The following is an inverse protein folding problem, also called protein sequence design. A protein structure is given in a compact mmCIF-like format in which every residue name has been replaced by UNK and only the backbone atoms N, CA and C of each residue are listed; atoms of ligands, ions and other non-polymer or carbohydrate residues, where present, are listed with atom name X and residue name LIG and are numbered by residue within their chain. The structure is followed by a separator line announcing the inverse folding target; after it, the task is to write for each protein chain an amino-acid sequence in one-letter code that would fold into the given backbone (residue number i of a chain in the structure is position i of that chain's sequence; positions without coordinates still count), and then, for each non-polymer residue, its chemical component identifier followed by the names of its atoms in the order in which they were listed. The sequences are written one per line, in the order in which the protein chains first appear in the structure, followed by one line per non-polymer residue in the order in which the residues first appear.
data_IF_432280919814
#
_entry.id   IF_432280919814
#
_cell.length_a   1.000
_cell.length_b   1.000
_cell.length_c   1.000
_cell.angle_alpha   90.00
_cell.angle_beta   90.00
_cell.angle_gamma   90.00
#
_symmetry.space_group_name_H-M   'P 1'
#
loop_
_entity.id
_entity.type
_entity.pdbx_description
1 polymer ?
#
# COMPACT_ATOMS: atom_id res chain seq x y z
N UNK A 1 -23.38 2.09 -5.82
CA UNK A 1 -22.52 1.28 -4.98
C UNK A 1 -22.70 1.96 -3.77
N UNK A 2 -22.90 0.87 -3.20
CA UNK A 2 -23.15 0.68 -1.69
C UNK A 2 -21.38 1.39 -0.77
N UNK A 3 -21.47 2.17 -0.02
CA UNK A 3 -19.97 2.77 0.83
C UNK A 3 -19.45 1.12 0.96
N UNK A 4 -18.39 0.87 1.34
CA UNK A 4 -16.89 0.28 1.61
C UNK A 4 -17.46 0.31 3.16
N UNK A 5 -17.67 -0.88 3.87
CA UNK A 5 -17.57 -0.80 5.01
C UNK A 5 -16.28 -1.70 5.60
N UNK A 6 -15.24 -1.94 4.71
CA UNK A 6 -14.11 -3.01 5.34
C UNK A 6 -13.03 -2.50 4.05
N UNK A 7 -11.81 -2.57 3.85
CA UNK A 7 -10.89 -2.87 2.89
C UNK A 7 -11.38 -3.66 2.06
N UNK A 8 -10.88 -3.10 0.87
CA UNK A 8 -11.71 -3.70 -0.62
C UNK A 8 -11.35 -5.67 -0.55
N UNK A 9 -9.86 -5.61 -0.07
CA UNK A 9 -9.52 -7.28 -0.36
C UNK A 9 -10.45 -7.50 1.07
N UNK A 10 -10.46 -7.60 1.91
CA UNK A 10 -11.38 -8.31 2.77
C UNK A 10 -12.63 -8.37 2.43
N UNK A 11 -13.29 -7.11 1.92
CA UNK A 11 -14.53 -7.22 1.33
C UNK A 11 -15.19 -8.32 0.28
N UNK A 12 -14.07 -8.22 -0.67
CA UNK A 12 -13.99 -9.02 -1.59
C UNK A 12 -13.73 -10.95 -0.97
N UNK A 13 -12.64 -10.83 -0.22
CA UNK A 13 -12.84 -12.43 0.41
C UNK A 13 -14.03 -12.61 1.16
N UNK A 14 -14.55 -11.34 1.75
CA UNK A 14 -15.77 -12.38 2.39
C UNK A 14 -16.90 -12.78 1.36
N UNK A 15 -16.79 -11.87 0.47
CA UNK A 15 -17.98 -11.60 -0.81
C UNK A 15 -17.88 -13.28 -1.48
N UNK A 16 -16.31 -13.22 -2.10
CA UNK A 16 -16.07 -14.14 -2.94
C UNK A 16 -14.49 -15.15 -3.11
N UNK A 17 -14.33 -16.02 -1.50
CA UNK A 17 -13.63 -16.20 -1.07
C UNK A 17 -12.06 -16.65 -1.94
N UNK A 18 -12.96 -17.56 -2.98
CA UNK A 18 -12.45 -18.74 -4.12
C UNK A 18 -12.20 -17.59 -5.39
N UNK A 19 -12.66 -16.74 -5.60
CA UNK A 19 -12.57 -15.41 -7.00
C UNK A 19 -11.19 -15.67 -6.87
N UNK A 20 -10.43 -15.34 -7.86
CA UNK A 20 -9.13 -14.84 -8.01
C UNK A 20 -8.68 -13.35 -8.08
N UNK A 21 -8.02 -12.93 -7.26
CA UNK A 21 -7.91 -11.35 -6.72
C UNK A 21 -6.31 -11.20 -7.25
N UNK A 22 -5.48 -12.09 -7.36
CA UNK A 22 -4.44 -11.75 -8.14
C UNK A 22 -3.60 -12.21 -9.43
N UNK A 23 -3.26 -12.34 -10.62
CA UNK A 23 -2.47 -13.88 -11.52
C UNK A 23 -1.14 -13.20 -10.86
N UNK A 24 0.28 -14.15 -10.62
CA UNK A 24 1.19 -14.03 -10.27
C UNK A 24 1.81 -14.92 -11.26
N UNK A 25 2.04 -13.81 -12.76
CA UNK A 25 2.46 -15.03 -13.78
C UNK A 25 1.13 -15.81 -13.71
N UNK A 26 1.35 -16.74 -14.37
CA UNK A 26 0.31 -17.95 -14.60
C UNK A 26 -0.30 -18.40 -13.16
N UNK A 27 -0.08 -18.29 -11.86
CA UNK A 27 -0.82 -19.02 -11.06
C UNK A 27 -1.70 -18.07 -10.53
N UNK A 28 -3.33 -18.40 -9.91
CA UNK A 28 -4.01 -17.70 -9.69
C UNK A 28 -3.68 -17.52 -7.93
N UNK A 29 -4.22 -16.51 -7.34
CA UNK A 29 -4.41 -16.25 -5.73
C UNK A 29 -5.68 -15.96 -5.50
N UNK A 30 -6.28 -16.25 -4.73
CA UNK A 30 -7.92 -16.16 -4.35
C UNK A 30 -7.80 -15.17 -3.37
N UNK A 31 -8.96 -14.62 -3.34
CA UNK A 31 -8.89 -13.55 -2.03
C UNK A 31 -8.32 -13.71 -1.02
N UNK A 32 -9.51 -15.37 -0.51
CA UNK A 32 -9.05 -15.70 0.83
C UNK A 32 -7.56 -15.69 1.10
N UNK A 33 -6.96 -16.21 0.15
CA UNK A 33 -5.68 -16.34 0.20
C UNK A 33 -4.81 -15.35 0.22
N UNK A 34 -5.13 -14.29 -0.54
CA UNK A 34 -4.75 -12.48 -0.25
C UNK A 34 -5.12 -11.99 1.18
N UNK A 35 -6.22 -12.35 1.51
CA UNK A 35 -6.61 -11.76 2.63
C UNK A 35 -5.71 -12.60 4.14
N UNK A 36 -5.47 -13.45 4.06
CA UNK A 36 -4.43 -14.43 4.90
C UNK A 36 -3.07 -13.91 4.83
N UNK A 37 -2.78 -13.75 3.69
CA UNK A 37 -1.27 -13.24 3.72
C UNK A 37 -1.26 -11.93 4.27
N UNK A 38 -2.18 -10.76 3.90
CA UNK A 38 -2.32 -9.46 4.12
C UNK A 38 -2.20 -9.49 6.17
N UNK A 39 -3.54 -10.75 6.38
CA UNK A 39 -3.44 -10.19 7.76
C UNK A 39 -2.06 -10.81 8.25
N UNK A 40 -1.65 -11.57 7.86
CA UNK A 40 0.06 -12.37 8.58
C UNK A 40 0.80 -11.12 9.06
N UNK A 41 0.86 -10.22 7.67
CA UNK A 41 2.03 -9.43 7.03
C UNK A 41 1.50 -8.27 8.22
N UNK A 42 0.36 -8.18 8.52
CA UNK A 42 -0.09 -6.80 9.17
C UNK A 42 0.37 -7.18 10.40
N UNK A 43 -0.20 -8.30 11.06
CA UNK A 43 0.13 -8.36 12.42
C UNK A 43 1.56 -8.71 12.91
N UNK A 44 2.64 -8.28 11.28
CA UNK A 44 4.17 -8.63 11.99
C UNK A 44 4.28 -6.77 12.21
N UNK A 45 3.45 -6.41 10.77
CA UNK A 45 3.97 -4.52 11.38
C UNK A 45 4.19 -4.48 11.88
N UNK A 46 2.77 -4.60 13.27
CA UNK A 46 2.26 -4.12 14.14
C UNK A 46 2.78 -4.69 15.40
N UNK A 47 3.81 -5.77 15.60
CA UNK A 47 4.71 -6.30 16.42
C UNK A 47 5.84 -5.35 16.44
N UNK A 48 6.11 -5.04 15.25
CA UNK A 48 7.35 -4.34 15.05
C UNK A 48 6.95 -2.93 15.69
N UNK A 49 5.81 -2.37 15.87
CA UNK A 49 5.56 -0.56 16.09
C UNK A 49 4.72 0.17 15.46
N UNK A 50 4.15 -0.53 14.06
CA UNK A 50 3.29 -0.18 13.05
C UNK A 50 2.05 0.27 13.70
N UNK A 51 1.81 1.69 14.08
CA UNK A 51 0.43 2.12 14.71
C UNK A 51 -0.59 2.69 13.68
N UNK A 52 -2.04 2.77 13.71
CA UNK A 52 -2.57 3.78 12.94
C UNK A 52 -2.25 4.97 12.78
N UNK A 53 -1.82 5.76 11.76
CA UNK A 53 -1.70 7.53 11.16
C UNK A 53 -0.20 6.90 11.28
N UNK A 54 0.97 5.89 11.41
CA UNK A 54 2.62 6.22 11.23
C UNK A 54 2.67 6.38 9.87
N UNK A 55 3.58 7.10 10.08
CA UNK A 55 4.12 7.86 8.34
C UNK A 55 5.19 5.83 7.92
N UNK A 56 5.02 5.37 6.74
CA UNK A 56 5.89 4.10 6.66
C UNK A 56 6.42 4.55 4.61
N UNK A 57 7.59 4.91 4.79
CA UNK A 57 7.95 4.40 3.60
C UNK A 57 7.89 3.32 2.41
N UNK A 58 7.08 3.04 1.51
CA UNK A 58 7.72 1.72 1.03
C UNK A 58 8.58 2.33 -0.50
N UNK A 59 9.80 0.93 -0.49
CA UNK A 59 10.60 1.89 -1.42
C UNK A 59 11.01 0.24 -2.48
N UNK A 60 10.84 0.06 -3.30
CA UNK A 60 11.10 -0.69 -4.23
C UNK A 60 10.08 -0.65 -5.72
N UNK A 61 10.80 -1.71 -6.48
CA UNK A 61 9.98 -1.81 -8.01
C UNK A 61 8.70 -2.90 -7.44
N UNK A 62 7.58 -2.99 -8.12
CA UNK A 62 6.45 -3.45 -8.54
C UNK A 62 6.76 -4.91 -8.32
N UNK A 63 6.68 -5.69 -7.52
CA UNK A 63 6.85 -6.99 -6.89
C UNK A 63 5.47 -7.70 -5.83
N UNK A 64 5.36 -8.72 -5.97
CA UNK A 64 4.34 -9.32 -4.89
C UNK A 64 4.87 -8.99 -3.61
N UNK A 65 6.20 -9.28 -3.37
CA UNK A 65 5.96 -8.39 -1.62
C UNK A 65 5.92 -7.52 -1.44
N UNK A 66 5.87 -6.47 -2.32
CA UNK A 66 6.06 -5.12 -2.47
C UNK A 66 4.55 -5.01 -2.51
N UNK A 67 3.92 -5.23 -3.09
CA UNK A 67 2.30 -5.34 -3.27
C UNK A 67 1.80 -5.57 -1.72
N UNK A 68 2.05 -7.01 -1.64
CA UNK A 68 1.69 -7.28 -0.65
C UNK A 68 1.48 -6.39 1.09
N UNK A 69 2.79 -5.88 1.04
CA UNK A 69 2.89 -4.91 1.86
C UNK A 69 2.28 -4.14 2.30
N UNK A 70 2.38 -2.95 1.11
CA UNK A 70 1.55 -2.00 0.70
C UNK A 70 -0.13 -1.95 1.31
N UNK A 71 -0.58 -3.33 0.91
CA UNK A 71 -2.02 -4.09 1.02
C UNK A 71 -1.92 -4.12 3.04
N UNK A 72 -0.71 -4.51 3.36
CA UNK A 72 -1.05 -5.04 5.39
C UNK A 72 -0.66 -3.67 5.53
N UNK A 73 -0.14 -2.89 5.44
CA UNK A 73 0.24 -1.81 6.13
C UNK A 73 -0.88 -0.61 5.63
N UNK A 74 -2.02 -0.51 4.72
CA UNK A 74 -2.76 0.14 4.92
C UNK A 74 -3.57 -0.28 5.77
N UNK A 75 -3.64 -1.66 5.91
CA UNK A 75 -4.57 -2.27 6.90
C UNK A 75 -3.93 -2.26 8.48
N UNK A 76 -3.29 -1.96 8.26
CA UNK A 76 -2.56 -1.67 9.63
C UNK A 76 -3.18 0.31 9.95
N UNK A 77 -3.84 0.76 9.01
CA UNK A 77 -4.19 2.46 9.15
C UNK A 77 -3.01 3.21 8.86
N UNK A 78 -1.65 2.75 8.44
CA UNK A 78 -0.09 3.60 7.90
C UNK A 78 -1.01 4.65 6.80
N UNK A 79 0.17 5.44 6.96
CA UNK A 79 0.13 6.42 5.84
C UNK A 79 1.52 6.09 5.22
N UNK A 80 1.08 5.93 3.72
CA UNK A 80 1.93 5.37 2.73
C UNK A 80 2.69 6.56 2.01
N UNK A 81 4.38 6.13 1.89
CA UNK A 81 4.94 7.22 1.39
C UNK A 81 5.61 5.97 0.03
N UNK A 82 4.67 5.54 -0.80
CA UNK A 82 5.49 4.78 -2.01
C UNK A 82 6.82 5.61 -2.64
N UNK A 83 7.95 5.46 -2.52
CA UNK A 83 8.76 5.84 -3.26
C UNK A 83 9.99 5.05 -4.27
N UNK A 84 10.14 6.30 -5.06
CA UNK A 84 11.09 5.51 -6.32
C UNK A 84 12.28 4.96 -5.99
N UNK A 85 13.07 3.81 -5.96
CA UNK A 85 14.00 3.40 -5.42
C UNK A 85 15.99 4.09 -5.82
N UNK A 86 15.39 4.87 -6.82
CA UNK A 86 16.27 5.63 -7.72
C UNK A 86 16.50 6.77 -6.37
N UNK A 87 15.61 7.90 -6.19
CA UNK A 87 15.75 8.62 -5.57
C UNK A 87 16.87 8.81 -4.30
N UNK A 88 18.04 10.15 -4.21
CA UNK A 88 19.15 10.35 -3.91
C UNK A 88 18.61 10.23 -2.56
N UNK A 89 20.24 9.50 -1.79
CA UNK A 89 19.82 9.54 -0.38
C UNK A 89 19.70 11.17 0.39
N UNK A 90 20.57 12.32 0.05
CA UNK A 90 20.77 13.04 0.65
C UNK A 90 18.91 13.84 0.73
N UNK A 91 18.31 13.77 -0.80
CA UNK A 91 16.84 13.93 -0.65
C UNK A 91 16.01 13.54 0.46
N UNK A 92 16.20 12.15 0.97
CA UNK A 92 15.33 10.95 1.48
C UNK A 92 15.43 11.08 2.99
N UNK A 93 16.68 11.91 3.59
CA UNK A 93 17.42 12.62 4.33
C UNK A 93 16.77 13.70 4.82
N UNK A 94 16.52 14.39 4.02
CA UNK A 94 15.26 16.22 4.11
C UNK A 94 13.91 15.52 4.21
N UNK A 95 13.41 14.70 2.92
CA UNK A 95 12.55 14.66 3.31
C UNK A 95 11.19 13.70 3.42
N UNK A 96 12.00 12.61 4.73
CA UNK A 96 11.50 11.73 5.53
C UNK A 96 11.18 11.95 6.55
N UNK A 97 11.31 13.18 7.49
CA UNK A 97 11.90 13.74 8.48
C UNK A 97 10.40 15.08 8.39
N UNK A 98 10.36 15.41 7.36
CA UNK A 98 9.26 17.03 6.77
C UNK A 98 8.01 16.09 6.44
N UNK A 99 8.14 14.69 6.19
CA UNK A 99 6.59 13.98 6.15
C UNK A 99 5.98 12.84 7.45
N UNK A 100 6.95 13.05 8.39
CA UNK A 100 6.81 12.49 9.79
C UNK A 100 6.45 10.75 8.58
N UNK A 101 7.77 10.51 8.64
CA UNK A 101 8.25 8.91 8.06
C UNK A 101 8.83 8.60 9.14
N UNK A 102 7.86 7.10 9.65
CA UNK A 102 8.99 6.93 10.64
C UNK A 102 9.27 5.37 10.94
N UNK A 103 9.05 4.91 9.86
CA UNK A 103 9.24 3.22 9.44
C UNK A 103 9.40 3.27 7.58
N UNK A 104 10.16 2.35 7.51
CA UNK A 104 10.83 2.14 6.38
C UNK A 104 10.39 0.56 5.58
N UNK A 105 9.99 -0.07 4.41
CA UNK A 105 9.42 -1.33 4.29
C UNK A 105 10.58 -1.43 2.48
N UNK A 106 10.98 -2.48 2.31
CA UNK A 106 11.18 -2.48 0.99
C UNK A 106 12.07 -3.68 0.51
N UNK A 107 12.41 -4.34 -0.67
CA UNK A 107 13.30 -5.40 -0.70
C UNK A 107 14.71 -4.82 -0.73
N UNK A 108 15.56 -5.46 -0.46
CA UNK A 108 17.05 -4.79 -0.13
C UNK A 108 17.67 -5.40 -1.58
N UNK A 109 18.82 -4.27 -1.59
CA UNK A 109 18.82 -3.35 -0.42
C UNK A 109 18.54 -2.03 -0.40
N UNK A 110 17.68 -1.49 0.67
CA UNK A 110 17.09 -0.13 0.60
C UNK A 110 17.87 0.88 0.53
N UNK A 111 17.81 2.05 0.58
CA UNK A 111 18.89 3.17 -0.03
C UNK A 111 19.19 3.75 1.69
N UNK A 112 20.09 4.29 1.59
CA UNK A 112 20.10 4.78 3.09
C UNK A 112 19.12 5.50 3.72
N UNK A 113 19.05 5.20 4.69
CA UNK A 113 17.99 6.59 5.43
C UNK A 113 18.55 7.27 6.63
N UNK A 114 17.22 7.99 7.49
CA UNK A 114 18.29 8.24 8.58
C UNK A 114 18.09 7.30 9.25
N UNK A 115 18.56 7.69 10.18
CA UNK A 115 19.20 6.80 11.81
C UNK A 115 17.89 7.12 12.68
N UNK A 116 16.83 7.60 12.52
CA UNK A 116 15.74 7.64 13.05
C UNK A 116 14.33 7.05 12.54
N UNK A 117 14.78 6.88 11.06
CA UNK A 117 14.08 5.29 10.43
C UNK A 117 14.40 4.30 10.89
N UNK A 118 13.34 3.56 11.28
CA UNK A 118 12.64 2.01 11.51
C UNK A 118 12.78 1.17 10.51
N UNK A 119 13.87 0.50 10.01
CA UNK A 119 13.92 -0.87 8.72
C UNK A 119 12.78 -1.23 9.24
N UNK A 120 11.53 -1.71 8.71
CA UNK A 120 10.68 -3.03 8.98
C UNK A 120 11.45 -4.18 8.19
N UNK A 121 11.06 -5.18 9.13
CA UNK A 121 11.90 -6.65 8.51
C UNK A 121 11.21 -7.68 7.80
N UNK A 122 11.29 -8.40 6.55
CA UNK A 122 10.51 -9.56 6.50
C UNK A 122 9.68 -9.98 7.86
N UNK A 123 8.39 -10.86 6.99
CA UNK A 123 7.34 -11.45 8.33
C UNK A 123 8.15 -12.66 9.16
N UNK A 124 7.78 -12.44 10.33
CA UNK A 124 8.17 -13.93 11.35
C UNK A 124 7.54 -15.31 10.73
N UNK A 125 8.40 -16.43 11.44
CA UNK A 125 7.61 -17.39 11.20
C UNK A 125 6.51 -17.62 11.87
N UNK A 126 6.39 -16.96 12.89
CA UNK A 126 5.15 -17.50 14.09
C UNK A 126 3.95 -16.51 14.14
N UNK A 127 3.10 -17.61 13.79
CA UNK A 127 1.43 -17.37 13.35
C UNK A 127 1.14 -15.93 14.66
N UNK A 128 0.38 -14.99 13.78
CA UNK A 128 0.23 -13.61 14.33
C UNK A 128 -1.31 -13.32 13.78
N UNK A 129 -1.99 -12.60 14.71
CA UNK A 129 -3.26 -12.29 14.18
C UNK A 129 -3.33 -10.44 14.17
N UNK A 130 -3.87 -9.66 13.31
CA UNK A 130 -3.53 -8.64 13.70
C UNK A 130 -4.83 -7.78 14.46
N UNK A 131 -4.76 -6.84 15.33
CA UNK A 131 -5.17 -5.81 15.58
C UNK A 131 -6.00 -4.73 14.63
N UNK A 132 -6.91 -4.97 13.88
CA UNK A 132 -7.30 -4.21 12.64
C UNK A 132 -7.84 -2.90 13.57
N UNK A 133 -7.50 -1.57 12.87
CA UNK A 133 -8.33 -0.19 13.44
C UNK A 133 -9.78 -0.40 12.84
N UNK A 134 -10.69 0.54 13.31
CA UNK A 134 -11.86 0.89 12.77
C UNK A 134 -11.63 1.09 11.13
N UNK A 135 -12.42 0.60 10.40
CA UNK A 135 -12.57 0.77 9.12
C UNK A 135 -13.12 2.96 8.89
N UNK A 136 -12.24 3.23 8.10
CA UNK A 136 -12.35 4.50 8.23
C UNK A 136 -11.72 4.91 6.58
N UNK A 137 -12.62 5.58 5.78
CA UNK A 137 -12.51 5.87 4.63
C UNK A 137 -11.84 7.30 4.35
N UNK A 138 -12.39 8.42 5.49
CA UNK A 138 -11.65 9.48 5.53
C UNK A 138 -10.34 9.50 5.90
N UNK A 139 -9.68 8.33 6.24
CA UNK A 139 -8.19 8.44 6.91
C UNK A 139 -7.11 7.93 5.78
N UNK A 140 -6.15 9.04 5.74
CA UNK A 140 -5.21 8.95 5.09
C UNK A 140 -3.98 7.99 4.27
N UNK A 141 -4.27 7.57 3.43
CA UNK A 141 -3.63 6.09 2.71
C UNK A 141 -2.19 5.88 2.38
N UNK A 142 -2.50 7.32 1.39
CA UNK A 142 -0.95 7.28 0.63
C UNK A 142 -0.32 8.73 0.71
N UNK A 143 0.61 9.07 0.88
CA UNK A 143 1.59 10.32 -0.07
C UNK A 143 1.92 10.19 -1.10
N UNK A 144 1.87 11.15 -2.42
CA UNK A 144 2.50 10.77 -3.41
C UNK A 144 3.17 11.94 -3.56
N UNK A 145 4.56 11.71 -4.11
CA UNK A 145 5.29 12.95 -4.36
C UNK A 145 5.05 13.56 -5.65
N UNK A 146 5.25 14.93 -5.87
CA UNK A 146 4.50 15.42 -6.81
C UNK A 146 5.91 16.44 -7.35
N UNK A 147 6.52 16.25 -8.62
CA UNK A 147 7.23 17.27 -9.08
C UNK A 147 7.29 18.80 -9.02
N UNK A 148 7.78 19.00 -8.01
CA UNK A 148 7.74 20.77 -7.70
C UNK A 148 8.80 21.05 -8.30
N UNK A 149 8.28 22.08 -8.42
CA UNK A 149 9.12 23.71 -9.81
C UNK A 149 10.74 23.57 -8.77
N UNK A 150 10.50 24.04 -7.88
CA UNK A 150 11.75 24.51 -6.93
C UNK A 150 11.65 24.10 -5.08
N UNK A 151 12.82 23.56 -5.08
CA UNK A 151 13.03 22.56 -3.54
C UNK A 151 12.58 21.09 -3.35
N UNK A 152 12.52 20.96 -2.07
CA UNK A 152 11.86 19.31 -2.02
C UNK A 152 10.51 19.01 -2.51
N UNK A 153 10.48 17.90 -3.47
CA UNK A 153 8.98 17.59 -4.02
C UNK A 153 7.94 17.57 -2.66
N UNK A 154 6.72 17.85 -2.81
CA UNK A 154 5.43 18.30 -2.22
C UNK A 154 5.08 16.79 -2.45
N UNK A 155 4.38 16.53 -0.87
CA UNK A 155 3.43 15.08 -1.27
C UNK A 155 1.85 15.28 -1.12
N UNK A 156 1.54 15.21 -1.99
CA UNK A 156 0.14 15.09 -2.12
C UNK A 156 -0.79 13.97 -1.47
N UNK A 157 -1.34 14.26 -0.14
CA UNK A 157 -1.85 12.86 0.26
C UNK A 157 -3.19 12.72 -0.28
N UNK A 158 -3.83 11.23 0.14
CA UNK A 158 -4.79 10.79 -0.46
C UNK A 158 -5.41 10.28 0.76
N UNK A 159 -6.87 9.97 1.21
CA UNK A 159 -7.51 9.29 1.61
C UNK A 159 -8.03 7.97 1.00
N UNK A 160 -8.37 7.21 2.24
CA UNK A 160 -8.58 5.81 1.04
C UNK A 160 -10.31 6.37 0.31
N UNK A 161 -10.83 7.19 0.80
CA UNK A 161 -12.06 7.97 -0.25
C UNK A 161 -11.43 8.76 -1.14
N UNK A 162 -10.46 8.94 -1.69
CA UNK A 162 -9.78 9.65 -2.95
C UNK A 162 -9.45 8.57 -3.69
N UNK A 163 -9.24 7.47 -3.13
CA UNK A 163 -9.08 6.24 -4.12
C UNK A 163 -9.52 5.68 -4.71
N UNK A 164 -10.73 5.22 -3.95
CA UNK A 164 -12.14 4.69 -4.14
C UNK A 164 -12.87 5.31 -4.83
N UNK A 165 -13.06 6.58 -4.69
CA UNK A 165 -13.86 8.11 -6.02
C UNK A 165 -13.23 7.82 -7.18
N UNK A 166 -11.56 7.78 -7.27
CA UNK A 166 -11.40 7.71 -8.50
C UNK A 166 -11.52 6.42 -9.11
N UNK A 167 -11.28 5.32 -8.32
CA UNK A 167 -11.18 4.20 -9.01
C UNK A 167 -13.04 3.99 -9.59
N UNK A 168 -14.18 4.38 -8.52
CA UNK A 168 -15.32 4.46 -9.26
C UNK A 168 -15.66 5.40 -10.26
N UNK A 169 -14.60 6.45 -10.54
CA UNK A 169 -14.63 7.14 -11.98
C UNK A 169 -14.34 6.62 -13.04
N UNK A 170 -12.72 5.58 -12.75
CA UNK A 170 -12.68 5.27 -14.21
C UNK A 170 -13.70 3.95 -14.87
N UNK A 171 -14.38 2.98 -13.72
CA UNK A 171 -15.14 2.12 -13.77
C UNK A 171 -16.74 2.49 -14.40
N UNK A 172 -16.42 4.05 -14.05
CA UNK A 172 -18.12 4.65 -15.17
C UNK A 172 -17.71 4.68 -16.77
N UNK A 173 -16.38 5.11 -16.89
CA UNK A 173 -15.76 5.48 -18.35
C UNK A 173 -15.15 3.80 -19.08
N UNK A 174 -15.01 2.86 -18.36
CA UNK A 174 -14.57 1.20 -18.85
C UNK A 174 -15.51 0.29 -18.10
N UNK A 175 -15.81 -0.36 -19.53
CA UNK A 175 -16.81 -1.41 -19.15
C UNK A 175 -16.56 -2.30 -18.36
N UNK A 176 -15.61 -2.34 -17.20
CA UNK A 176 -14.87 -3.47 -16.80
C UNK A 176 -16.10 -5.05 -16.27
N UNK A 177 -15.50 -6.00 -16.81
CA UNK A 177 -15.96 -6.99 -16.47
C UNK A 177 -15.52 -8.38 -15.27
N UNK A 178 -16.09 -9.10 -14.50
CA UNK A 178 -15.69 -9.31 -13.33
C UNK A 178 -14.73 -10.53 -14.12
N UNK A 179 -13.84 -10.83 -15.18
CA UNK A 179 -13.08 -11.61 -15.50
C UNK A 179 -11.91 -11.31 -16.19
N UNK A 180 -12.17 -9.41 -16.28
CA UNK A 180 -10.89 -8.76 -16.73
C UNK A 180 -9.98 -8.56 -15.42
N UNK A 181 -8.80 -8.65 -15.82
CA UNK A 181 -7.27 -8.52 -15.45
C UNK A 181 -6.63 -7.12 -16.19
N UNK A 182 -6.77 -6.69 -14.48
CA UNK A 182 -5.23 -5.44 -15.19
C UNK A 182 -3.90 -5.36 -14.96
N UNK A 183 -3.04 -5.77 -16.17
CA UNK A 183 -1.84 -5.52 -15.69
C UNK A 183 -1.17 -4.21 -14.73
N UNK A 184 -0.53 -4.83 -13.34
CA UNK A 184 0.00 -3.50 -12.62
C UNK A 184 1.53 -2.86 -13.13
N UNK A 185 1.20 -2.41 -14.31
CA UNK A 185 2.90 -2.15 -14.96
C UNK A 185 2.98 -0.46 -14.60
N UNK A 186 2.42 -0.11 -14.33
CA UNK A 186 2.61 0.88 -13.48
C UNK A 186 3.28 1.46 -12.19
N UNK A 187 4.53 2.14 -11.86
CA UNK A 187 5.09 1.64 -10.48
C UNK A 187 4.26 2.30 -9.30
N UNK A 188 4.22 1.96 -8.33
CA UNK A 188 3.24 1.96 -7.18
C UNK A 188 3.64 3.30 -6.65
N UNK A 189 5.03 3.89 -6.84
CA UNK A 189 5.52 5.42 -6.29
C UNK A 189 4.69 6.30 -7.15
N UNK A 190 3.85 6.23 -8.20
CA UNK A 190 3.01 7.03 -8.83
C UNK A 190 1.54 6.55 -8.46
N UNK A 191 0.73 7.71 -8.80
CA UNK A 191 -0.76 7.99 -8.43
C UNK A 191 -1.15 6.67 -9.35
N UNK A 192 -0.58 6.61 -10.72
CA UNK A 192 -1.13 5.67 -11.66
C UNK A 192 -0.87 4.32 -11.53
N UNK A 193 -0.33 3.69 -10.75
CA UNK A 193 0.05 2.66 -10.10
C UNK A 193 -0.46 1.73 -8.98
N UNK A 194 -0.75 3.13 -8.37
CA UNK A 194 -1.28 3.21 -7.40
C UNK A 194 -2.65 2.70 -7.64
N UNK A 195 -3.46 3.87 -8.55
CA UNK A 195 -4.87 3.37 -8.81
C UNK A 195 -5.12 2.34 -9.63
N UNK A 196 -3.86 1.25 -10.36
CA UNK A 196 -4.57 0.08 -10.93
C UNK A 196 -4.71 -0.89 -9.58
N UNK A 197 -4.37 -0.75 -8.47
CA UNK A 197 -4.63 -1.42 -7.10
C UNK A 197 -5.79 -1.27 -6.93
N UNK A 198 -6.54 -0.06 -6.47
CA UNK A 198 -8.04 0.49 -5.99
C UNK A 198 -8.74 -0.01 -7.20
N UNK A 199 -8.56 -0.29 -8.49
CA UNK A 199 -9.70 -0.44 -9.41
C UNK A 199 -9.62 -2.19 -9.57
#
# INVERSE_FOLDING_TARGET
MAPLSDWPWRHWARLQPQATALLLGEQPLSWLALQGQVDELAADFQHQGVEPGCGVALCGKNSYPLLLAYLALLQCGARLLPLNPALPTPLLAQLLPELDITFAFGPDPLPALPEEVIRLTPPSTEPRWPNLPMWDAQRLATLTLTSGSSGLPKAAAHSYANHLASAAGVLRLMDFQREDCWLLSLPLFHVSGQGIVWR
#
